data_IF_337779097011
#
_entry.id   IF_337779097011
#
_cell.length_a   1.000
_cell.length_b   1.000
_cell.length_c   1.000
_cell.angle_alpha   90.00
_cell.angle_beta   90.00
_cell.angle_gamma   90.00
#
_symmetry.space_group_name_H-M   'P 1'
#
loop_
_entity.id
_entity.type
_entity.pdbx_description
1 polymer ?
#
# COMPACT_ATOMS: atom_id res chain seq x y z
N UNK A 1 10.51 2.14 -8.17
CA UNK A 1 9.91 3.77 -7.68
C UNK A 1 9.01 3.69 -6.51
N UNK A 2 7.75 2.89 -7.00
CA UNK A 2 6.35 2.87 -5.97
C UNK A 2 6.93 2.00 -4.65
N UNK A 3 7.49 1.21 -4.52
CA UNK A 3 8.07 0.41 -3.30
C UNK A 3 8.72 1.29 -2.25
N UNK A 4 9.46 2.37 -2.84
CA UNK A 4 10.76 3.07 -2.59
C UNK A 4 9.59 4.54 -1.60
N UNK A 5 8.73 4.83 -2.50
CA UNK A 5 7.78 5.91 -1.84
C UNK A 5 7.44 5.52 -0.61
N UNK A 6 6.40 4.34 -0.67
CA UNK A 6 5.79 3.99 1.04
C UNK A 6 6.74 3.78 1.59
N UNK A 7 7.86 2.87 1.35
CA UNK A 7 9.38 2.94 2.42
C UNK A 7 9.68 4.47 2.33
N UNK A 8 9.65 5.56 1.85
CA UNK A 8 10.06 6.65 2.21
C UNK A 8 9.11 7.78 3.15
N UNK A 9 8.03 7.04 3.60
CA UNK A 9 7.28 7.35 5.25
C UNK A 9 8.62 6.38 5.95
N UNK A 10 8.62 6.92 6.85
CA UNK A 10 9.71 6.28 7.80
C UNK A 10 8.72 5.91 8.65
N UNK A 11 8.80 4.49 8.53
CA UNK A 11 8.22 3.70 9.55
C UNK A 11 8.31 3.65 10.81
N UNK A 12 8.76 4.79 11.31
CA UNK A 12 8.48 5.26 12.77
C UNK A 12 7.57 6.21 13.04
N UNK A 13 7.20 7.34 11.74
CA UNK A 13 5.54 8.15 11.55
C UNK A 13 4.87 6.84 11.41
N UNK A 14 4.52 5.79 11.35
CA UNK A 14 3.66 4.87 11.25
C UNK A 14 3.38 4.18 12.23
N UNK A 15 4.62 4.14 13.38
CA UNK A 15 4.36 3.20 14.67
C UNK A 15 3.99 3.82 15.46
N UNK A 16 4.20 5.02 15.72
CA UNK A 16 4.25 6.14 16.97
C UNK A 16 2.61 7.06 16.25
N UNK A 17 1.66 6.63 17.50
CA UNK A 17 0.53 7.63 17.29
C UNK A 17 1.08 9.67 17.34
N UNK A 18 1.95 9.54 18.11
CA UNK A 18 2.45 11.16 18.73
C UNK A 18 2.95 11.56 17.23
N UNK A 19 4.19 11.10 17.14
CA UNK A 19 4.78 11.19 15.44
C UNK A 19 4.09 11.36 14.33
N UNK A 20 2.94 10.50 14.26
CA UNK A 20 1.88 10.08 13.50
C UNK A 20 0.98 11.76 13.40
N UNK A 21 0.58 12.45 14.53
CA UNK A 21 -0.11 12.85 14.68
C UNK A 21 0.29 14.85 14.03
N UNK A 22 1.85 14.44 14.45
CA UNK A 22 2.36 15.36 14.42
C UNK A 22 2.97 16.22 12.79
N UNK A 23 3.11 14.51 12.24
CA UNK A 23 3.32 14.22 10.87
C UNK A 23 2.47 14.69 9.74
N UNK A 24 1.23 14.66 9.88
CA UNK A 24 -0.05 14.65 9.60
C UNK A 24 -0.70 16.50 10.12
N UNK A 25 0.07 17.12 10.69
CA UNK A 25 -0.36 18.20 11.10
C UNK A 25 -1.72 18.52 12.01
N UNK A 26 -2.20 17.22 12.27
CA UNK A 26 -4.04 17.38 13.72
C UNK A 26 -3.63 17.59 14.50
N UNK A 27 -2.64 17.95 15.22
CA UNK A 27 -2.24 18.99 16.32
C UNK A 27 -1.86 20.51 15.63
N UNK A 28 -2.37 21.05 14.96
CA UNK A 28 -2.09 22.49 14.52
C UNK A 28 -3.27 22.79 14.62
N UNK A 29 -2.31 24.19 15.44
CA UNK A 29 -4.01 25.28 15.12
C UNK A 29 -4.57 25.42 13.94
N UNK A 30 -5.79 25.91 13.39
CA UNK A 30 -5.91 26.53 12.05
C UNK A 30 -5.33 27.66 12.12
N UNK A 31 -4.26 27.43 11.65
CA UNK A 31 -3.53 28.81 10.56
C UNK A 31 -4.05 29.86 9.56
N UNK A 32 -4.06 30.92 9.12
CA UNK A 32 -3.98 32.12 8.34
C UNK A 32 -4.05 31.08 7.30
N UNK A 33 -5.62 31.30 6.09
CA UNK A 33 -5.69 30.45 5.07
C UNK A 33 -4.61 30.99 3.88
N UNK A 34 -3.90 31.91 3.96
CA UNK A 34 -2.81 32.25 3.61
C UNK A 34 -1.84 31.74 3.57
N UNK A 35 -1.32 31.47 4.74
CA UNK A 35 0.31 30.36 4.82
C UNK A 35 -0.01 28.88 4.14
N UNK A 36 1.25 28.88 3.59
CA UNK A 36 1.62 27.49 3.12
C UNK A 36 0.97 26.33 4.42
N UNK A 37 0.67 25.39 4.15
CA UNK A 37 0.80 23.96 4.66
C UNK A 37 1.47 22.83 4.35
N UNK A 38 3.04 22.57 5.10
CA UNK A 38 3.76 22.02 4.88
C UNK A 38 3.51 20.53 5.16
N UNK A 39 1.80 20.10 6.20
CA UNK A 39 1.72 19.07 6.54
C UNK A 39 0.55 18.43 5.55
N UNK A 40 0.13 19.30 4.69
CA UNK A 40 -0.94 19.09 3.32
C UNK A 40 -0.01 18.12 2.51
N UNK A 41 1.26 18.16 1.88
CA UNK A 41 2.40 17.69 1.25
C UNK A 41 2.59 16.15 1.61
N UNK A 42 2.77 15.93 3.25
CA UNK A 42 2.70 15.03 4.13
C UNK A 42 1.37 13.72 3.97
N UNK A 43 0.39 14.43 4.12
CA UNK A 43 -1.05 14.14 3.70
C UNK A 43 -1.49 13.48 2.65
N UNK A 44 -1.13 14.22 1.06
CA UNK A 44 -0.72 13.65 0.15
C UNK A 44 0.29 12.78 -0.46
N UNK A 45 0.86 12.36 0.38
CA UNK A 45 2.37 11.36 0.27
C UNK A 45 1.65 10.15 0.48
N UNK A 46 0.64 10.15 1.92
CA UNK A 46 0.47 9.15 2.56
C UNK A 46 -0.91 8.54 1.66
N UNK A 47 -2.04 9.37 1.25
CA UNK A 47 -3.13 9.40 0.54
C UNK A 47 -2.54 8.55 -0.69
N UNK A 48 -1.96 9.23 -1.37
CA UNK A 48 -1.15 8.79 -2.54
C UNK A 48 -0.70 7.36 -2.71
N UNK A 49 -0.19 6.89 -2.20
CA UNK A 49 0.61 5.34 -1.34
C UNK A 49 -0.68 4.93 -1.10
N UNK A 50 -1.24 4.63 -0.29
CA UNK A 50 -2.40 3.69 0.52
C UNK A 50 -3.61 3.94 -1.33
N UNK A 51 -4.02 4.63 -1.59
CA UNK A 51 -4.74 4.45 -2.81
C UNK A 51 -4.15 3.77 -3.66
N UNK A 52 -2.77 4.18 -4.14
CA UNK A 52 -1.91 3.39 -4.97
C UNK A 52 -1.84 2.00 -4.49
N UNK A 53 -1.36 1.36 -3.61
CA UNK A 53 -1.89 -0.09 -2.95
C UNK A 53 -3.13 -0.44 -2.97
N UNK A 54 -3.80 0.62 -2.70
CA UNK A 54 -5.50 -0.36 -3.15
C UNK A 54 -5.82 -0.24 -4.93
N UNK A 55 -5.47 0.39 -5.62
CA UNK A 55 -5.48 0.12 -7.35
C UNK A 55 -4.88 -1.15 -7.36
N UNK A 56 -3.71 -0.96 -7.20
CA UNK A 56 -2.64 -2.22 -7.81
C UNK A 56 -3.40 -3.58 -7.46
N UNK A 57 -3.98 -3.73 -5.54
CA UNK A 57 -4.56 -5.00 -5.42
C UNK A 57 -6.00 -5.08 -5.98
N UNK A 58 -6.77 -4.17 -6.38
CA UNK A 58 -7.91 -4.44 -6.96
C UNK A 58 -7.73 -4.81 -8.51
N UNK A 59 -6.90 -4.48 -8.59
CA UNK A 59 -6.96 -4.73 -10.37
C UNK A 59 -5.90 -5.60 -10.76
N UNK A 60 -4.73 -5.72 -10.01
CA UNK A 60 -3.93 -6.91 -10.41
C UNK A 60 -4.58 -8.44 -10.64
N UNK A 61 -4.88 -8.90 -11.65
CA UNK A 61 -5.25 -10.09 -11.97
C UNK A 61 -4.40 -11.17 -12.77
N UNK A 62 -4.02 -12.79 -12.66
CA UNK A 62 -3.70 -13.38 -13.43
C UNK A 62 -5.12 -13.31 -14.76
N UNK A 63 -4.61 -13.75 -15.86
CA UNK A 63 -5.21 -13.92 -17.09
C UNK A 63 -6.49 -15.13 -16.69
N UNK A 64 -7.55 -14.80 -17.59
CA UNK A 64 -8.85 -15.89 -17.21
C UNK A 64 -8.65 -17.40 -17.74
N UNK A 65 -8.34 -17.30 -19.15
CA UNK A 65 -7.94 -18.78 -19.74
C UNK A 65 -6.85 -18.93 -18.57
N UNK A 66 -7.41 -20.59 -18.36
CA UNK A 66 -6.14 -21.41 -17.71
C UNK A 66 -4.56 -21.52 -18.72
N UNK A 67 -5.06 -21.70 -19.75
CA UNK A 67 -3.76 -22.18 -20.68
C UNK A 67 -2.88 -20.86 -20.85
N UNK A 68 -3.47 -19.50 -20.55
CA UNK A 68 -2.61 -18.24 -20.79
C UNK A 68 -2.31 -18.29 -19.29
N UNK A 69 -2.59 -18.12 -18.58
CA UNK A 69 -2.43 -18.72 -16.72
C UNK A 69 -0.94 -19.40 -16.86
N UNK A 70 -1.41 -20.56 -17.63
CA UNK A 70 -0.27 -21.78 -17.58
C UNK A 70 0.94 -20.80 -18.11
N UNK A 71 0.77 -20.68 -19.49
CA UNK A 71 1.71 -20.42 -20.23
C UNK A 71 2.74 -18.82 -19.90
N UNK A 72 1.44 -17.54 -19.13
CA UNK A 72 2.31 -17.27 -18.11
C UNK A 72 2.98 -17.11 -17.11
N UNK A 73 3.00 -18.60 -16.55
CA UNK A 73 3.74 -18.58 -14.95
C UNK A 73 3.04 -18.36 -13.78
N UNK A 74 1.53 -18.39 -14.09
CA UNK A 74 0.32 -17.84 -13.35
C UNK A 74 0.16 -18.94 -12.42
N UNK A 75 -0.26 -20.34 -12.78
CA UNK A 75 -0.28 -21.03 -11.89
C UNK A 75 0.80 -21.93 -11.22
N UNK A 76 0.83 -22.12 -10.37
CA UNK A 76 1.50 -22.78 -9.11
C UNK A 76 1.82 -24.26 -8.74
N UNK A 77 0.49 -24.99 -8.71
CA UNK A 77 0.02 -26.08 -8.35
C UNK A 77 -1.32 -26.27 -9.08
N UNK A 78 -1.58 -27.25 -8.18
CA UNK A 78 -2.99 -27.64 -8.08
C UNK A 78 -3.57 -28.05 -6.81
N UNK A 79 -4.68 -28.03 -6.26
CA UNK A 79 -5.22 -28.62 -5.29
C UNK A 79 -5.98 -30.28 -5.36
N UNK A 80 -5.99 -31.12 -4.02
CA UNK A 80 -6.45 -32.40 -4.81
C UNK A 80 -7.74 -32.65 -4.98
N UNK A 81 -8.76 -31.68 -5.24
CA UNK A 81 -9.73 -31.96 -6.32
C UNK A 81 -9.54 -31.14 -7.78
N UNK A 82 -7.93 -31.04 -8.00
CA UNK A 82 -7.60 -30.80 -9.58
C UNK A 82 -7.86 -29.16 -9.65
N UNK A 83 -8.24 -28.11 -8.76
CA UNK A 83 -8.30 -27.02 -8.73
C UNK A 83 -6.71 -26.14 -9.21
N UNK A 84 -6.54 -25.44 -10.14
CA UNK A 84 -5.14 -24.85 -10.28
C UNK A 84 -5.53 -23.74 -8.70
N UNK A 85 -3.92 -23.84 -8.27
CA UNK A 85 -3.26 -22.77 -7.36
C UNK A 85 -2.88 -21.67 -8.26
N UNK A 86 -3.11 -20.48 -7.95
CA UNK A 86 -2.18 -19.32 -8.54
C UNK A 86 -1.64 -18.11 -7.37
N UNK A 87 -0.65 -17.45 -8.34
CA UNK A 87 -0.14 -16.46 -7.65
C UNK A 87 -0.44 -14.87 -8.03
N UNK A 88 -0.58 -14.13 -7.50
CA UNK A 88 -1.15 -12.92 -8.04
C UNK A 88 0.07 -11.91 -8.60
N UNK A 89 0.41 -11.41 -9.51
CA UNK A 89 1.68 -10.75 -9.83
C UNK A 89 2.15 -9.70 -8.64
N UNK A 90 0.95 -9.12 -8.24
CA UNK A 90 1.52 -8.03 -7.64
C UNK A 90 2.21 -8.50 -5.80
N UNK A 91 1.78 -9.79 -5.73
CA UNK A 91 1.70 -10.54 -4.19
C UNK A 91 3.46 -10.14 -3.40
N UNK A 92 4.29 -10.22 -4.24
CA UNK A 92 5.43 -10.12 -3.73
C UNK A 92 5.83 -8.24 -3.50
N UNK A 93 5.24 -7.71 -3.78
CA UNK A 93 5.53 -5.92 -3.71
C UNK A 93 4.73 -5.46 -3.00
N UNK A 94 3.37 -6.23 -3.02
CA UNK A 94 2.15 -5.59 -1.64
C UNK A 94 2.81 -6.01 -0.44
N UNK A 95 3.30 -7.80 -0.42
CA UNK A 95 3.68 -8.04 1.24
C UNK A 95 4.72 -7.13 1.99
N UNK A 96 5.60 -6.59 1.27
CA UNK A 96 7.08 -5.62 1.43
C UNK A 96 6.84 -4.17 2.35
N UNK A 97 5.42 -4.40 1.24
CA UNK A 97 4.16 -2.83 2.02
C UNK A 97 3.18 -3.05 3.30
N UNK A 98 3.06 -4.09 3.70
CA UNK A 98 2.05 -5.00 4.47
C UNK A 98 2.25 -4.46 5.77
N UNK A 99 3.86 -4.82 6.10
CA UNK A 99 3.63 -4.69 7.88
C UNK A 99 3.78 -2.43 7.93
N UNK A 100 4.03 -1.67 6.97
CA UNK A 100 3.83 -0.35 6.80
C UNK A 100 2.05 -0.59 7.02
N UNK A 101 1.26 -0.80 6.34
CA UNK A 101 -0.03 -0.74 6.17
C UNK A 101 -0.97 -0.94 7.51
N UNK A 102 -0.23 -2.35 7.68
CA UNK A 102 -1.00 -2.80 9.08
C UNK A 102 -0.77 -1.17 10.34
N UNK A 103 0.53 -1.40 10.45
CA UNK A 103 1.39 -0.04 11.76
C UNK A 103 0.15 1.06 11.11
N UNK A 104 0.20 1.67 10.06
CA UNK A 104 -0.82 2.66 9.67
C UNK A 104 -2.19 2.46 10.60
N UNK A 105 -2.76 1.36 9.97
CA UNK A 105 -4.04 1.01 10.88
C UNK A 105 -4.02 0.58 11.99
N UNK A 106 -2.80 0.27 12.86
CA UNK A 106 -3.01 0.20 14.47
C UNK A 106 -3.22 1.47 14.91
N UNK A 107 -2.69 2.22 14.53
CA UNK A 107 -2.15 3.56 15.03
C UNK A 107 -2.86 4.98 14.94
N UNK A 108 -4.32 4.86 14.26
CA UNK A 108 -5.67 5.24 13.89
C UNK A 108 -6.42 4.34 13.64
#
# INVERSE_FOLDING_TARGET
MFVALFSAITHRVLMNPEDFIQYVGADNRIVDPIMEDPCGLNRSRISFCVYTILGVIKRARWPTSLEEAKAGGFVVGYMPNGNPIYRNPCSVQILKLFDNLLALIRTH
#
